data_IF_498303603282
#
_entry.id   IF_498303603282
#
_cell.length_a   1.000
_cell.length_b   1.000
_cell.length_c   1.000
_cell.angle_alpha   90.00
_cell.angle_beta   90.00
_cell.angle_gamma   90.00
#
_symmetry.space_group_name_H-M   'P 1'
#
loop_
_entity.id
_entity.type
_entity.pdbx_description
1 polymer ?
#
# COMPACT_ATOMS: atom_id res chain seq x y z
N UNK A 1 13.88 -2.29 42.09
CA UNK A 1 13.29 -3.16 41.07
C UNK A 1 12.55 -3.15 40.42
N UNK A 2 11.83 -2.51 38.46
CA UNK A 2 10.97 -2.49 38.01
C UNK A 2 11.90 -1.91 36.13
N UNK A 3 13.08 -2.61 36.25
CA UNK A 3 13.27 -1.73 35.12
C UNK A 3 13.60 -3.31 34.14
N UNK A 4 13.25 -4.77 34.34
CA UNK A 4 12.90 -6.15 33.43
C UNK A 4 11.58 -6.19 32.77
N UNK A 5 10.78 -5.55 33.46
CA UNK A 5 9.50 -5.58 32.66
C UNK A 5 9.18 -4.61 31.40
N UNK A 6 10.06 -3.20 31.82
CA UNK A 6 9.81 -2.67 30.38
C UNK A 6 10.73 -2.91 29.32
N UNK A 7 11.87 -3.72 29.68
CA UNK A 7 12.65 -3.76 28.60
C UNK A 7 12.10 -5.15 28.11
N UNK A 8 11.61 -6.37 28.66
CA UNK A 8 10.26 -6.91 27.51
C UNK A 8 9.71 -6.27 27.20
N UNK A 9 8.30 -5.66 27.05
CA UNK A 9 7.81 -5.45 26.62
C UNK A 9 7.89 -4.47 25.67
N UNK A 10 8.89 -3.62 25.32
CA UNK A 10 9.64 -2.62 24.52
C UNK A 10 10.25 -3.75 23.44
N UNK A 11 10.55 -4.93 23.86
CA UNK A 11 11.13 -5.83 22.66
C UNK A 11 9.80 -6.47 22.07
N UNK A 12 9.23 -6.94 22.85
CA UNK A 12 7.91 -7.61 21.96
C UNK A 12 7.14 -6.60 21.08
N UNK A 13 6.81 -5.27 21.72
CA UNK A 13 6.52 -4.30 21.15
C UNK A 13 7.09 -4.04 19.36
N UNK A 14 8.70 -3.82 19.55
CA UNK A 14 9.46 -3.80 18.53
C UNK A 14 9.19 -5.22 17.26
N UNK A 15 8.91 -6.43 17.92
CA UNK A 15 8.83 -7.65 17.48
C UNK A 15 7.54 -7.78 16.28
N UNK A 16 6.24 -7.46 17.46
CA UNK A 16 5.11 -7.10 17.02
C UNK A 16 4.75 -5.94 15.68
N UNK A 17 5.80 -5.08 15.78
CA UNK A 17 5.58 -3.83 14.95
C UNK A 17 6.56 -4.62 14.01
N UNK A 18 8.03 -4.92 13.66
CA UNK A 18 8.69 -5.81 13.04
C UNK A 18 8.10 -6.95 11.58
N UNK A 19 7.43 -7.63 12.98
CA UNK A 19 7.01 -8.65 12.02
C UNK A 19 5.99 -8.67 11.16
N UNK A 20 4.81 -7.75 11.46
CA UNK A 20 3.71 -7.15 10.88
C UNK A 20 3.92 -6.71 9.74
N UNK A 21 4.96 -5.30 10.33
CA UNK A 21 5.04 -4.66 8.88
C UNK A 21 5.71 -5.52 7.72
N UNK A 22 6.68 -6.85 7.93
CA UNK A 22 7.27 -7.62 6.97
C UNK A 22 6.04 -8.35 6.29
N UNK A 23 5.36 -8.89 7.38
CA UNK A 23 4.13 -9.82 6.76
C UNK A 23 3.26 -9.23 5.48
N UNK A 24 2.85 -7.44 6.03
CA UNK A 24 2.46 -6.76 5.22
C UNK A 24 2.83 -6.07 3.87
N UNK A 25 4.28 -6.29 3.80
CA UNK A 25 5.20 -5.74 2.92
C UNK A 25 4.89 -7.33 1.74
N UNK A 26 5.39 -8.34 2.57
CA UNK A 26 4.72 -9.54 1.46
C UNK A 26 3.44 -9.51 0.84
N UNK A 27 2.83 -9.45 2.22
CA UNK A 27 1.03 -9.52 1.08
C UNK A 27 0.66 -8.87 0.11
N UNK A 28 1.32 -6.99 0.05
CA UNK A 28 1.10 -6.81 -1.04
C UNK A 28 1.78 -6.88 -1.85
N UNK A 29 3.69 -7.57 -2.06
CA UNK A 29 4.21 -8.30 -3.27
C UNK A 29 3.47 -9.13 -4.02
N UNK A 30 2.67 -10.17 -2.86
CA UNK A 30 2.23 -10.85 -3.14
C UNK A 30 0.72 -10.08 -4.42
N UNK A 31 0.40 -9.05 -4.09
CA UNK A 31 -0.83 -9.15 -4.30
C UNK A 31 -0.33 -8.46 -5.74
N UNK A 32 0.48 -7.68 -5.86
CA UNK A 32 1.05 -7.15 -6.97
C UNK A 32 1.68 -8.64 -8.31
N UNK A 33 2.15 -9.06 -7.68
CA UNK A 33 2.13 -10.39 -8.53
C UNK A 33 0.69 -10.97 -9.44
N UNK A 34 0.36 -11.07 -8.76
CA UNK A 34 -1.33 -12.11 -8.57
C UNK A 34 -1.92 -10.53 -9.72
N UNK A 35 -1.69 -8.85 -9.57
CA UNK A 35 -2.22 -8.76 -10.53
C UNK A 35 -1.47 -8.60 -12.02
N UNK A 36 -0.28 -8.54 -11.26
CA UNK A 36 0.71 -8.71 -12.65
C UNK A 36 0.85 -10.10 -13.54
N UNK A 37 0.05 -11.16 -13.31
CA UNK A 37 0.26 -12.31 -13.82
C UNK A 37 -1.20 -12.87 -14.08
N UNK A 38 -2.37 -12.07 -13.11
CA UNK A 38 -4.10 -12.95 -13.06
C UNK A 38 -4.25 -11.84 -13.95
N UNK A 39 -4.61 -10.50 -13.69
CA UNK A 39 -4.94 -9.58 -14.22
C UNK A 39 -4.73 -9.24 -15.64
N UNK A 40 -3.56 -9.07 -16.18
CA UNK A 40 -2.89 -8.69 -17.20
C UNK A 40 -3.13 -9.94 -18.12
N UNK A 41 -3.42 -10.87 -18.09
CA UNK A 41 -3.91 -11.95 -18.96
C UNK A 41 -4.96 -12.64 -18.92
N UNK A 42 -6.29 -12.20 -17.85
CA UNK A 42 -7.65 -12.42 -18.08
C UNK A 42 -8.25 -11.12 -18.31
N UNK A 43 -7.74 -9.96 -17.94
CA UNK A 43 -8.73 -8.78 -17.86
C UNK A 43 -7.63 -7.52 -18.28
N UNK A 44 -7.41 -7.28 -18.99
CA UNK A 44 -6.59 -6.06 -19.64
C UNK A 44 -6.76 -5.13 -19.54
N UNK A 45 -8.36 -4.63 -19.26
CA UNK A 45 -9.19 -3.30 -19.30
C UNK A 45 -9.10 -2.68 -17.72
N UNK A 46 -9.24 -3.70 -16.83
CA UNK A 46 -8.61 -2.86 -15.69
C UNK A 46 -7.02 -3.37 -14.90
N UNK A 47 -6.38 -3.78 -15.47
CA UNK A 47 -5.22 -4.45 -15.41
C UNK A 47 -4.40 -2.79 -14.89
N UNK A 48 -4.28 -2.19 -15.67
CA UNK A 48 -4.13 -0.53 -15.27
C UNK A 48 -4.16 0.47 -13.88
N UNK A 49 -5.46 0.13 -14.00
CA UNK A 49 -6.13 0.61 -12.17
C UNK A 49 -5.92 -0.49 -11.48
N UNK A 50 -5.74 -1.54 -11.47
CA UNK A 50 -5.34 -2.57 -10.49
C UNK A 50 -3.52 -2.22 -10.35
N UNK A 51 -2.75 -2.55 -11.05
CA UNK A 51 -1.70 -2.15 -11.09
C UNK A 51 -1.31 -0.70 -10.42
N UNK A 52 -1.95 0.40 -10.76
CA UNK A 52 -1.69 1.98 -10.21
C UNK A 52 -2.15 1.38 -8.69
N UNK A 53 -2.89 1.14 -8.09
CA UNK A 53 -3.59 0.77 -6.89
C UNK A 53 -2.18 -0.25 -6.12
N UNK A 54 -1.98 -1.35 -6.75
CA UNK A 54 -1.21 -2.37 -5.99
C UNK A 54 0.32 -1.57 -5.54
N UNK A 55 1.01 -0.44 -7.04
CA UNK A 55 2.22 -0.13 -6.35
C UNK A 55 2.01 0.85 -5.66
N UNK A 56 1.01 2.00 -5.85
CA UNK A 56 0.52 3.18 -4.82
C UNK A 56 0.19 2.53 -3.42
N UNK A 57 -0.44 1.37 -2.94
CA UNK A 57 -0.19 0.78 -1.71
C UNK A 57 1.24 0.13 -1.52
N UNK A 58 2.00 -0.13 -2.12
CA UNK A 58 2.80 -0.39 -1.69
C UNK A 58 4.39 0.34 -1.62
N UNK A 59 4.02 1.23 -1.95
CA UNK A 59 4.41 2.86 -1.91
C UNK A 59 4.46 3.36 -0.94
N UNK A 60 3.14 3.81 -0.88
CA UNK A 60 2.54 4.26 0.96
C UNK A 60 3.05 3.55 1.79
N UNK A 61 2.97 2.52 2.18
CA UNK A 61 3.38 1.17 3.29
C UNK A 61 5.12 1.50 3.57
N UNK A 62 5.60 1.37 1.94
CA UNK A 62 6.86 1.78 2.57
C UNK A 62 7.14 3.27 3.46
N UNK A 63 6.29 3.98 2.22
CA UNK A 63 6.83 5.51 2.90
C UNK A 63 6.40 5.92 4.15
N UNK A 64 5.50 5.36 4.67
CA UNK A 64 4.52 5.79 5.74
C UNK A 64 5.19 4.45 6.84
N UNK A 65 5.78 3.83 6.41
CA UNK A 65 6.64 2.76 7.71
C UNK A 65 8.12 3.44 7.89
N UNK A 66 8.77 4.00 7.12
CA UNK A 66 10.18 5.02 6.97
C UNK A 66 9.72 6.34 7.45
N UNK A 67 9.07 6.82 7.22
CA UNK A 67 8.48 8.11 7.97
C UNK A 67 7.84 7.69 9.37
N UNK A 68 7.32 7.40 9.97
CA UNK A 68 6.59 6.58 10.96
C UNK A 68 7.65 5.89 12.02
N UNK A 69 8.95 5.33 11.43
CA UNK A 69 10.53 4.72 12.00
C UNK A 69 11.46 5.98 12.21
N UNK A 70 11.73 6.44 11.29
CA UNK A 70 12.47 7.48 11.49
C UNK A 70 12.35 9.20 11.07
N UNK A 71 10.80 9.26 11.50
CA UNK A 71 10.73 11.05 11.33
C UNK A 71 10.66 11.42 12.50
N UNK A 72 10.05 10.67 13.97
CA UNK A 72 9.95 10.83 15.38
C UNK A 72 11.55 11.07 15.54
N UNK A 73 12.28 9.90 15.32
CA UNK A 73 13.69 10.14 15.51
C UNK A 73 14.51 11.90 15.06
N UNK A 74 14.21 11.89 13.90
CA UNK A 74 14.46 13.29 13.36
C UNK A 74 14.21 14.55 14.22
N UNK A 75 13.03 14.26 14.10
CA UNK A 75 12.18 15.92 14.47
C UNK A 75 11.75 16.07 16.31
N UNK A 76 12.47 14.59 17.06
CA UNK A 76 12.42 14.25 18.11
C UNK A 76 13.86 15.28 18.84
N UNK A 77 14.89 15.50 17.64
CA UNK A 77 16.34 16.47 17.69
C UNK A 77 16.06 17.33 18.25
N UNK A 78 14.47 18.20 17.93
CA UNK A 78 14.55 19.27 17.77
C UNK A 78 13.52 20.11 19.14
N UNK A 79 12.29 19.45 19.40
CA UNK A 79 11.64 19.58 21.05
C UNK A 79 10.77 18.38 20.66
N UNK A 80 10.16 17.52 22.13
CA UNK A 80 8.99 17.00 21.67
C UNK A 80 8.00 17.20 21.11
N UNK A 81 7.57 19.08 21.06
CA UNK A 81 6.44 19.50 20.22
C UNK A 81 6.73 19.33 19.10
N UNK A 82 7.61 19.11 18.22
CA UNK A 82 8.31 18.73 16.50
C UNK A 82 7.93 17.55 16.11
N UNK A 83 7.75 16.35 17.26
CA UNK A 83 7.78 15.47 17.60
C UNK A 83 6.26 14.97 17.43
N UNK A 84 5.43 15.44 18.29
CA UNK A 84 4.27 15.61 18.04
C UNK A 84 3.61 15.99 16.97
N UNK A 85 3.74 17.28 16.44
CA UNK A 85 3.64 17.95 15.15
C UNK A 85 3.63 17.06 14.26
N UNK A 86 5.41 16.09 13.81
CA UNK A 86 5.35 15.63 13.06
C UNK A 86 3.97 14.50 13.28
N UNK A 87 3.92 13.42 13.97
CA UNK A 87 2.83 12.31 14.32
C UNK A 87 1.51 13.15 14.12
N UNK A 88 1.25 14.37 14.31
CA UNK A 88 -0.39 14.59 13.82
C UNK A 88 -0.38 14.78 12.30
N UNK A 89 0.62 15.77 11.70
CA UNK A 89 1.00 15.67 10.11
C UNK A 89 0.85 14.34 9.24
N UNK A 90 1.70 13.39 9.84
CA UNK A 90 1.86 12.27 8.81
C UNK A 90 0.38 11.50 9.21
N UNK A 91 -0.63 11.60 10.60
CA UNK A 91 -1.69 11.08 10.23
C UNK A 91 -2.63 11.83 9.67
N UNK A 92 -2.85 12.72 9.53
CA UNK A 92 -3.57 13.58 8.71
C UNK A 92 -3.03 13.64 7.07
N UNK A 93 -1.75 13.51 6.71
CA UNK A 93 -1.45 13.24 5.13
C UNK A 93 -2.06 11.02 5.00
N UNK A 94 -2.19 10.60 6.25
CA UNK A 94 -2.04 8.69 5.63
C UNK A 94 -3.46 8.72 5.36
N UNK A 95 -4.90 9.36 6.33
CA UNK A 95 -5.95 9.39 5.97
C UNK A 95 -6.41 9.68 4.38
N UNK A 96 -5.97 10.83 3.49
CA UNK A 96 -6.43 10.59 2.33
C UNK A 96 -5.55 10.23 1.78
N UNK A 97 -4.01 9.74 1.73
CA UNK A 97 -3.52 8.30 1.15
C UNK A 97 -4.51 7.10 0.60
N UNK A 98 -5.16 6.99 1.57
CA UNK A 98 -5.47 5.75 2.17
C UNK A 98 -6.72 5.71 1.68
N UNK A 99 -7.82 6.91 1.61
CA UNK A 99 -9.05 6.77 0.94
C UNK A 99 -8.74 7.07 -0.97
N UNK A 100 -7.80 7.69 -1.23
CA UNK A 100 -7.33 7.12 -2.71
C UNK A 100 -6.86 6.26 -2.88
N UNK A 101 -6.54 5.15 -2.18
CA UNK A 101 -6.14 3.80 -2.08
C UNK A 101 -7.10 2.93 -3.00
N UNK A 102 -8.49 3.46 -1.23
CA UNK A 102 -9.59 2.63 -1.57
C UNK A 102 -10.60 2.60 -2.48
N UNK A 103 -10.11 4.21 -3.34
CA UNK A 103 -11.17 4.46 -4.24
C UNK A 103 -10.67 4.17 -5.69
N UNK A 104 -8.96 4.09 -5.45
CA UNK A 104 -8.28 3.22 -7.07
C UNK A 104 -8.67 1.81 -6.94
N UNK A 105 -8.77 1.20 -5.67
CA UNK A 105 -9.30 -0.22 -5.32
C UNK A 105 -10.61 -0.76 -6.24
N UNK A 106 -11.59 0.07 -5.59
CA UNK A 106 -12.59 0.11 -5.72
C UNK A 106 -13.23 0.26 -7.41
N UNK A 107 -12.28 1.53 -8.12
CA UNK A 107 -12.46 1.62 -9.25
C UNK A 107 -12.22 0.25 -10.32
N UNK A 108 -11.21 -0.07 -9.78
CA UNK A 108 -10.47 -1.26 -10.41
C UNK A 108 -11.09 -2.80 -10.60
N UNK A 109 -11.97 -2.93 -9.34
CA UNK A 109 -13.03 -3.50 -8.66
C UNK A 109 -13.77 -3.73 -9.66
N UNK A 110 -14.04 -2.75 -10.07
CA UNK A 110 -15.82 -2.00 -10.60
C UNK A 110 -15.55 -1.94 -12.12
N UNK A 111 -13.74 -2.13 -12.77
CA UNK A 111 -13.34 -2.52 -13.91
C UNK A 111 -13.75 -4.01 -13.95
N UNK A 112 -13.32 -4.66 -13.43
CA UNK A 112 -12.99 -5.91 -13.06
C UNK A 112 -14.60 -7.12 -13.39
N UNK A 113 -15.63 -6.29 -12.40
CA UNK A 113 -16.99 -6.70 -12.93
C UNK A 113 -17.45 -6.37 -13.39
N UNK A 114 -17.04 -5.63 -14.45
CA UNK A 114 -18.23 -5.04 -15.62
C UNK A 114 -18.02 -6.55 -16.96
N UNK A 115 -19.05 -6.37 -17.45
CA UNK A 115 -18.70 -7.42 -18.83
C UNK A 115 -17.30 -6.80 -19.67
N UNK A 116 -16.25 -8.18 -20.24
CA UNK A 116 -15.55 -7.61 -21.02
C UNK A 116 -15.91 -6.96 -22.42
N UNK A 117 -15.45 -5.68 -22.25
CA UNK A 117 -15.53 -4.56 -23.80
C UNK A 117 -15.45 -6.16 -24.55
N UNK A 118 -15.69 -6.31 -25.37
CA UNK A 118 -15.76 -6.96 -26.91
C UNK A 118 -14.78 -6.50 -27.36
N UNK A 119 -13.76 -7.68 -27.57
CA UNK A 119 -12.91 -6.78 -28.46
C UNK A 119 -13.08 -6.59 -29.81
N UNK A 120 -13.14 -5.40 -30.40
CA UNK A 120 -13.72 -4.43 -31.57
C UNK A 120 -12.31 -5.30 -32.55
N UNK A 121 -13.46 -6.74 -33.32
CA UNK A 121 -12.96 -7.68 -34.37
C UNK A 121 -13.63 -6.35 -35.16
N UNK A 122 -13.13 -5.61 -35.58
CA UNK A 122 -13.36 -4.33 -36.77
C UNK A 122 -12.58 -5.78 -37.84
N UNK A 123 -14.06 -6.40 -39.01
CA UNK A 123 -13.55 -6.94 -39.66
C UNK A 123 -12.76 -6.74 -41.00
N UNK A 124 -11.31 -7.47 -41.35
CA UNK A 124 -11.32 -7.48 -42.87
C UNK A 124 -9.97 -8.47 -42.79
N UNK A 125 -10.44 -9.56 -43.52
CA UNK A 125 -9.49 -10.59 -44.03
C UNK A 125 -9.00 -9.98 -45.29
N UNK A 126 -7.30 -9.56 -45.16
CA UNK A 126 -6.75 -9.11 -46.44
C UNK A 126 -6.61 -10.26 -47.28
N UNK A 127 -7.10 -10.99 -47.72
CA UNK A 127 -7.14 -12.70 -48.15
C UNK A 127 -8.04 -12.58 -49.60
N UNK A 128 -8.47 -11.98 -50.58
CA UNK A 128 -9.41 -12.37 -51.86
C UNK A 128 -8.54 -12.65 -52.91
#
# INVERSE_FOLDING_TARGET
MGSSSTSSLSMVMSLVYGFGTLVSVVGQVVLLVTVAGVVKRNRPDAFGTLLAWAAGSLGATIFFSIAGTIGPVIAGRSSVDAMFTFQIVMSALHMPVNIALFAALALGLARLARPPAEPLVRGEPPYR
#
